data_IF_455581912168
#
_entry.id   IF_455581912168
#
_cell.length_a   1.000
_cell.length_b   1.000
_cell.length_c   1.000
_cell.angle_alpha   90.00
_cell.angle_beta   90.00
_cell.angle_gamma   90.00
#
_symmetry.space_group_name_H-M   'P 1'
#
loop_
_entity.id
_entity.type
_entity.pdbx_description
1 polymer ?
#
# COMPACT_ATOMS: atom_id res chain seq x y z
N UNK A 1 -13.38 6.73 16.07
CA UNK A 1 -13.84 6.51 14.67
C UNK A 1 -12.69 7.56 13.90
N UNK A 2 -13.56 8.43 13.98
CA UNK A 2 -12.93 9.84 13.22
C UNK A 2 -11.21 9.70 13.26
N UNK A 3 -10.54 9.23 14.26
CA UNK A 3 -9.20 9.33 14.47
C UNK A 3 -8.10 8.03 13.06
N UNK A 4 -9.17 6.82 13.22
CA UNK A 4 -8.64 5.52 13.15
C UNK A 4 -8.49 5.62 11.50
N UNK A 5 -9.96 6.07 10.87
CA UNK A 5 -9.94 6.31 9.45
C UNK A 5 -8.74 7.08 8.84
N UNK A 6 -8.84 8.30 9.48
CA UNK A 6 -7.76 9.29 9.20
C UNK A 6 -5.99 8.64 9.18
N UNK A 7 -5.72 7.70 10.45
CA UNK A 7 -4.50 6.94 10.14
C UNK A 7 -4.68 6.29 8.92
N UNK A 8 -5.57 5.53 8.59
CA UNK A 8 -5.38 4.28 7.43
C UNK A 8 -5.45 5.16 6.48
N UNK A 9 -5.78 6.26 6.12
CA UNK A 9 -5.41 7.35 5.23
C UNK A 9 -3.98 7.70 4.96
N UNK A 10 -3.45 8.45 5.82
CA UNK A 10 -2.60 9.04 6.62
C UNK A 10 -1.47 7.31 5.85
N UNK A 11 -1.49 5.98 6.47
CA UNK A 11 -0.29 5.28 6.01
C UNK A 11 -0.68 4.58 4.80
N UNK A 12 -1.91 4.77 3.89
CA UNK A 12 -1.86 4.78 2.33
C UNK A 12 -1.21 6.09 1.87
N UNK A 13 -1.68 6.95 2.03
CA UNK A 13 -0.65 8.45 1.67
C UNK A 13 1.05 8.08 2.02
N UNK A 14 1.48 7.61 2.55
CA UNK A 14 2.89 7.51 3.45
C UNK A 14 3.32 5.88 2.16
N UNK A 15 2.79 5.23 2.27
CA UNK A 15 3.33 3.88 1.50
C UNK A 15 2.90 4.32 -0.25
N UNK A 16 2.24 5.29 -0.58
CA UNK A 16 2.80 5.59 -1.85
C UNK A 16 3.33 6.39 -2.26
N UNK A 17 3.94 7.41 -1.63
CA UNK A 17 5.20 8.31 -1.17
C UNK A 17 5.98 7.17 -1.43
N UNK A 18 6.69 6.37 -0.58
CA UNK A 18 7.38 5.45 -0.29
C UNK A 18 7.92 4.72 -1.56
N UNK A 19 6.89 4.28 -2.17
CA UNK A 19 6.63 3.73 -3.68
C UNK A 19 7.40 4.33 -5.13
N UNK A 20 7.04 5.53 -4.87
CA UNK A 20 7.44 6.58 -5.49
C UNK A 20 8.55 6.79 -5.44
N UNK A 21 9.33 6.87 -3.83
CA UNK A 21 10.88 7.09 -3.57
C UNK A 21 11.41 5.77 -3.85
N UNK A 22 11.29 4.61 -3.86
CA UNK A 22 11.33 3.12 -4.12
C UNK A 22 11.62 3.06 -5.94
N UNK A 23 10.82 3.62 -6.49
CA UNK A 23 10.91 3.68 -7.76
C UNK A 23 11.90 4.53 -7.98
N UNK A 24 12.26 5.81 -7.80
CA UNK A 24 12.92 6.69 -8.41
C UNK A 24 14.12 6.86 -7.57
N UNK A 25 14.92 6.47 -6.68
CA UNK A 25 15.83 6.20 -6.50
C UNK A 25 16.82 4.46 -5.78
N UNK A 26 17.99 4.52 -5.77
CA UNK A 26 18.23 3.45 -5.93
C UNK A 26 18.54 2.78 -4.10
N UNK A 27 18.14 2.09 -3.67
CA UNK A 27 18.41 1.28 -2.26
C UNK A 27 19.31 0.00 -2.17
N UNK A 28 20.21 0.15 -1.03
CA UNK A 28 20.74 -1.03 -0.86
C UNK A 28 20.20 -2.36 -1.12
N UNK A 29 20.33 -3.31 -2.21
CA UNK A 29 19.97 -4.61 -1.90
C UNK A 29 20.60 -5.17 -1.03
N UNK A 30 19.49 -6.25 -0.20
CA UNK A 30 19.32 -7.11 0.80
C UNK A 30 19.32 -8.37 -0.02
N UNK A 31 20.21 -9.41 0.76
CA UNK A 31 19.76 -11.24 0.29
C UNK A 31 19.34 -11.89 1.22
N UNK A 32 17.37 -11.74 1.05
CA UNK A 32 16.74 -11.93 2.13
C UNK A 32 15.84 -13.84 1.14
N UNK A 33 16.06 -14.36 2.29
CA UNK A 33 15.02 -15.66 1.49
C UNK A 33 15.64 -16.03 0.30
N UNK A 34 16.90 -15.97 -0.16
CA UNK A 34 16.79 -16.69 -1.43
C UNK A 34 16.50 -15.91 -2.73
N UNK A 35 16.21 -14.41 -2.53
CA UNK A 35 16.09 -13.58 -3.35
C UNK A 35 16.76 -12.11 -3.19
N UNK A 36 16.99 -11.54 -4.10
CA UNK A 36 17.86 -9.95 -3.90
C UNK A 36 16.17 -9.45 -4.06
N UNK A 37 16.82 -8.42 -3.01
CA UNK A 37 15.70 -7.07 -3.38
C UNK A 37 16.09 -5.68 -1.97
N UNK A 38 15.71 -4.61 -2.59
CA UNK A 38 15.95 -3.74 -2.32
C UNK A 38 15.20 -2.95 -0.86
N UNK A 39 16.33 -2.79 0.38
CA UNK A 39 15.48 -2.79 1.60
C UNK A 39 14.26 -2.13 1.62
N UNK A 40 14.31 -1.24 1.32
CA UNK A 40 12.69 -0.45 1.06
C UNK A 40 11.41 -1.30 0.77
N UNK A 41 11.77 -1.86 -0.44
CA UNK A 41 10.83 -2.86 -0.84
C UNK A 41 9.64 -3.81 0.37
N UNK A 42 10.75 -4.20 1.24
CA UNK A 42 10.06 -5.08 2.28
C UNK A 42 8.80 -4.30 3.34
N UNK A 43 9.05 -3.10 3.85
CA UNK A 43 7.83 -2.50 4.35
C UNK A 43 6.86 -1.94 3.31
N UNK A 44 7.42 -1.63 2.21
CA UNK A 44 6.34 -1.37 1.30
C UNK A 44 5.29 -2.44 1.06
N UNK A 45 5.89 -3.82 0.28
CA UNK A 45 4.82 -4.71 0.20
C UNK A 45 4.16 -5.68 1.37
N UNK A 46 4.65 -5.54 2.86
CA UNK A 46 3.67 -5.78 3.94
C UNK A 46 2.49 -4.53 4.01
N UNK A 47 3.05 -3.32 4.26
CA UNK A 47 2.09 -2.60 3.90
C UNK A 47 0.64 -2.56 2.69
N UNK A 48 1.12 -2.69 1.57
CA UNK A 48 0.44 -2.88 0.35
C UNK A 48 -0.85 -3.85 0.58
N UNK A 49 -0.12 -5.48 0.88
CA UNK A 49 -1.07 -6.25 1.36
C UNK A 49 -2.07 -6.29 2.54
N UNK A 50 -1.43 -5.15 3.71
CA UNK A 50 -2.07 -5.57 5.17
C UNK A 50 -3.36 -4.47 4.88
N UNK A 51 -2.79 -3.73 4.25
CA UNK A 51 -3.21 -1.82 4.47
C UNK A 51 -4.73 -1.81 3.23
N UNK A 52 -4.99 -2.25 2.27
CA UNK A 52 -6.10 -2.18 1.94
C UNK A 52 -7.56 -3.60 2.13
N UNK A 53 -6.66 -4.84 2.60
CA UNK A 53 -7.71 -5.73 3.98
C UNK A 53 -8.12 -5.17 5.13
N UNK A 54 -7.61 -4.18 5.59
CA UNK A 54 -7.63 -3.48 6.89
C UNK A 54 -8.75 -2.94 6.59
N UNK A 55 -8.62 -1.60 5.39
CA UNK A 55 -9.69 -0.86 4.78
C UNK A 55 -11.01 -1.82 4.49
N UNK A 56 -11.15 -2.74 3.65
CA UNK A 56 -12.22 -3.28 3.56
C UNK A 56 -12.62 -3.66 4.71
N UNK A 57 -11.95 -4.02 5.58
CA UNK A 57 -12.58 -4.76 6.84
C UNK A 57 -13.27 -3.80 7.87
N UNK A 58 -12.97 -2.72 7.41
CA UNK A 58 -13.55 -1.04 8.26
C UNK A 58 -14.82 -0.89 7.56
N UNK A 59 -15.00 -0.96 6.35
CA UNK A 59 -15.87 -0.69 5.49
C UNK A 59 -16.95 -1.42 5.60
N UNK A 60 -16.78 -3.37 5.22
CA UNK A 60 -17.28 -4.18 5.86
C UNK A 60 -18.11 -3.96 7.04
N UNK A 61 -17.41 -3.73 8.27
CA UNK A 61 -17.96 -3.65 9.58
C UNK A 61 -18.64 -2.79 9.92
N UNK A 62 -18.09 -1.19 9.04
CA UNK A 62 -19.19 0.11 9.69
C UNK A 62 -19.91 0.12 9.13
N UNK A 63 -21.22 -0.44 8.43
CA UNK A 63 -21.90 0.16 7.37
C UNK A 63 -23.01 1.10 7.49
N UNK A 64 -23.36 1.89 9.22
CA UNK A 64 -23.58 3.00 9.65
C UNK A 64 -23.32 4.11 9.24
N UNK A 65 -23.50 3.94 8.02
CA UNK A 65 -22.75 6.07 7.26
C UNK A 65 -21.65 5.66 6.04
N UNK A 66 -21.35 6.44 4.99
CA UNK A 66 -20.37 6.24 4.50
C UNK A 66 -19.31 6.93 4.86
N UNK A 67 -18.00 6.59 4.93
CA UNK A 67 -16.81 6.68 5.74
C UNK A 67 -15.96 6.88 4.87
N UNK A 68 -16.04 8.13 4.03
CA UNK A 68 -15.52 8.84 2.68
C UNK A 68 -13.61 8.50 2.83
N UNK A 69 -13.08 8.48 4.38
CA UNK A 69 -11.62 8.50 4.91
C UNK A 69 -11.03 7.16 4.35
N UNK A 70 -12.36 6.02 4.44
CA UNK A 70 -11.78 4.26 4.65
C UNK A 70 -11.31 4.37 2.91
N UNK A 71 -12.56 4.83 2.24
CA UNK A 71 -12.94 4.39 0.81
C UNK A 71 -11.61 5.34 0.12
N UNK A 72 -11.12 6.96 0.66
CA UNK A 72 -10.23 7.27 -0.44
C UNK A 72 -8.87 6.51 -0.32
N UNK A 73 -9.18 6.16 1.57
CA UNK A 73 -7.91 4.83 1.63
C UNK A 73 -7.17 3.54 0.80
N UNK A 74 -8.86 3.01 0.87
CA UNK A 74 -8.68 1.96 -0.39
C UNK A 74 -8.58 2.11 -1.66
N UNK A 75 -8.79 3.55 -2.33
CA UNK A 75 -8.03 3.74 -3.84
C UNK A 75 -7.00 3.82 -3.95
N UNK A 76 -6.45 4.62 -2.56
CA UNK A 76 -5.13 5.08 -2.39
C UNK A 76 -4.29 3.66 -2.34
N UNK A 77 -4.30 2.67 -1.66
CA UNK A 77 -3.92 1.62 -1.70
C UNK A 77 -4.25 0.66 -3.01
N UNK A 78 -5.14 0.93 -4.23
CA UNK A 78 -5.59 0.06 -5.07
C UNK A 78 -3.91 0.94 -6.03
N UNK A 79 -4.23 2.15 -6.03
CA UNK A 79 -3.40 3.28 -6.94
C UNK A 79 -1.68 2.49 -6.67
N UNK A 80 -1.28 2.36 -5.46
CA UNK A 80 -0.34 1.96 -5.16
C UNK A 80 0.13 0.37 -5.27
N UNK A 81 -0.90 -0.50 -5.77
CA UNK A 81 -0.89 -2.19 -5.86
C UNK A 81 -0.74 -1.96 -7.36
N UNK A 82 -1.08 -0.75 -7.99
CA UNK A 82 -0.57 -1.00 -9.43
C UNK A 82 0.72 -0.40 -9.77
N UNK A 83 0.52 0.38 -9.44
CA UNK A 83 2.59 0.98 -9.58
C UNK A 83 3.49 -0.11 -9.37
N UNK A 84 3.37 -1.12 -7.89
CA UNK A 84 4.20 -2.01 -7.88
C UNK A 84 3.84 -3.32 -9.17
N UNK A 85 2.69 -3.45 -9.20
CA UNK A 85 2.78 -4.78 -10.53
C UNK A 85 3.35 -3.91 -11.72
N UNK A 86 3.34 -2.71 -11.38
CA UNK A 86 3.87 -1.92 -13.08
C UNK A 86 5.30 -2.03 -12.74
N UNK A 87 6.16 -2.10 -11.54
CA UNK A 87 7.57 -1.96 -11.73
C UNK A 87 8.29 -3.26 -11.77
N UNK A 88 7.35 -4.24 -11.30
CA UNK A 88 8.05 -5.55 -11.01
C UNK A 88 7.62 -6.28 -12.00
N UNK A 89 7.07 -5.78 -13.18
CA UNK A 89 6.71 -5.96 -14.42
C UNK A 89 5.66 -7.68 -14.33
N UNK A 90 4.61 -7.52 -13.38
CA UNK A 90 3.83 -8.77 -12.83
C UNK A 90 2.69 -9.09 -14.38
N UNK A 91 3.13 -10.15 -14.46
CA UNK A 91 2.05 -10.75 -15.62
C UNK A 91 0.73 -10.42 -15.72
N UNK A 92 0.14 -9.76 -14.82
CA UNK A 92 -1.02 -9.20 -14.40
C UNK A 92 -1.65 -7.96 -15.10
N UNK A 93 -0.36 -7.14 -15.76
CA UNK A 93 -0.55 -6.04 -16.51
C UNK A 93 0.36 -6.13 -17.73
N UNK A 94 1.11 -6.99 -18.14
CA UNK A 94 2.08 -7.07 -19.13
C UNK A 94 1.10 -6.87 -20.67
#
# INVERSE_FOLDING_TARGET
>A
MATKNKIYLLLSIVVLVMIFVAIFQNFETIHFIGFETEIIWIPIWIAVVILPLLNLYEIAVNTEGYNKYYWLALVINLISIFFILRYFEIELLS
#
